data_IF_441115555263
#
_entry.id   IF_441115555263
#
_cell.length_a   1.000
_cell.length_b   1.000
_cell.length_c   1.000
_cell.angle_alpha   90.00
_cell.angle_beta   90.00
_cell.angle_gamma   90.00
#
_symmetry.space_group_name_H-M   'P 1'
#
loop_
_entity.id
_entity.type
_entity.pdbx_description
1 polymer ?
#
# COMPACT_ATOMS: atom_id res chain seq x y z
N UNK A 1 -8.27 -12.75 -10.83
CA UNK A 1 -8.75 -12.99 -11.98
C UNK A 1 -9.77 -14.55 -11.96
N UNK A 2 -10.89 -14.62 -11.48
CA UNK A 2 -11.70 -15.88 -11.98
C UNK A 2 -12.40 -15.71 -13.23
N UNK A 3 -11.90 -15.54 -14.09
CA UNK A 3 -12.56 -15.50 -15.38
C UNK A 3 -11.86 -16.23 -16.60
N UNK A 4 -10.54 -17.04 -16.43
CA UNK A 4 -9.90 -17.75 -17.71
C UNK A 4 -9.65 -16.82 -18.82
N UNK A 5 -9.44 -15.52 -18.41
CA UNK A 5 -8.77 -14.57 -19.50
C UNK A 5 -7.75 -14.60 -19.10
N UNK A 6 -6.48 -14.30 -19.94
CA UNK A 6 -5.38 -14.20 -19.75
C UNK A 6 -5.18 -12.65 -19.77
N UNK A 7 -4.67 -12.27 -18.77
CA UNK A 7 -4.15 -10.30 -18.80
C UNK A 7 -2.99 -10.51 -19.73
N UNK A 8 -2.71 -9.53 -20.42
CA UNK A 8 -1.46 -9.17 -21.16
C UNK A 8 -0.28 -9.10 -20.27
N UNK A 9 -0.31 -8.85 -18.83
CA UNK A 9 0.48 -8.29 -18.01
C UNK A 9 0.86 -6.72 -17.93
N UNK A 10 1.66 -6.27 -16.83
CA UNK A 10 2.00 -4.90 -17.10
C UNK A 10 2.94 -4.96 -16.52
N UNK A 11 4.22 -3.77 -17.17
CA UNK A 11 5.35 -3.20 -16.76
C UNK A 11 5.17 -1.53 -16.12
N UNK A 12 6.11 -1.53 -15.11
CA UNK A 12 6.45 -0.14 -14.95
C UNK A 12 7.56 0.34 -15.50
N UNK A 13 7.50 1.67 -16.23
CA UNK A 13 8.80 2.85 -16.27
C UNK A 13 9.24 3.81 -15.62
N UNK A 14 10.45 3.74 -15.37
CA UNK A 14 10.86 4.92 -14.41
C UNK A 14 11.31 6.21 -14.95
N UNK A 15 11.01 7.22 -14.85
CA UNK A 15 11.31 8.41 -15.97
C UNK A 15 11.73 9.50 -14.99
N UNK A 16 13.40 9.38 -15.12
CA UNK A 16 14.17 10.40 -14.51
C UNK A 16 13.87 12.08 -14.77
N UNK A 17 13.22 12.75 -13.94
CA UNK A 17 12.53 14.17 -14.52
C UNK A 17 13.88 15.12 -13.47
N UNK A 18 14.19 16.22 -14.54
CA UNK A 18 13.91 16.66 -15.92
C UNK A 18 14.41 15.92 -16.53
N UNK A 19 16.00 15.42 -16.44
CA UNK A 19 16.88 14.66 -17.59
C UNK A 19 16.01 13.69 -18.48
N UNK A 20 14.85 12.94 -18.39
CA UNK A 20 14.01 12.05 -19.04
C UNK A 20 14.94 10.61 -19.20
N UNK A 21 15.73 10.15 -18.70
CA UNK A 21 16.40 8.52 -18.56
C UNK A 21 15.26 7.64 -17.80
N UNK A 22 15.23 7.17 -18.71
CA UNK A 22 14.32 5.90 -18.76
C UNK A 22 14.85 4.51 -17.79
N UNK A 23 14.38 4.13 -16.73
CA UNK A 23 14.68 2.58 -16.33
C UNK A 23 13.73 1.97 -16.63
N UNK A 24 13.93 0.60 -16.59
CA UNK A 24 12.68 -0.86 -17.24
C UNK A 24 12.70 -1.73 -16.49
N UNK A 25 12.57 -1.90 -14.65
CA UNK A 25 12.90 -2.91 -13.75
C UNK A 25 12.28 -4.12 -14.01
N UNK A 26 11.04 -4.85 -15.21
CA UNK A 26 10.28 -5.45 -15.12
C UNK A 26 10.29 -5.56 -17.02
N UNK A 27 10.39 -6.91 -17.13
CA UNK A 27 9.85 -7.06 -18.73
C UNK A 27 8.43 -7.16 -18.99
N UNK A 28 7.45 -7.13 -19.85
CA UNK A 28 6.29 -7.31 -19.62
C UNK A 28 5.58 -8.92 -19.60
N UNK A 29 5.05 -9.19 -18.91
CA UNK A 29 4.67 -10.62 -18.87
C UNK A 29 3.51 -11.51 -18.38
N UNK A 30 2.92 -12.18 -19.55
CA UNK A 30 0.96 -12.53 -19.21
C UNK A 30 0.70 -12.86 -17.78
N UNK A 31 -0.19 -12.48 -17.36
CA UNK A 31 -0.92 -12.57 -15.86
C UNK A 31 0.21 -12.16 -14.67
N UNK A 32 1.17 -11.28 -15.43
CA UNK A 32 2.05 -10.68 -14.24
C UNK A 32 1.32 -8.99 -14.16
N UNK A 33 1.07 -8.65 -12.65
CA UNK A 33 0.60 -7.63 -12.16
C UNK A 33 1.47 -6.96 -11.83
N UNK A 34 2.08 -5.62 -12.01
CA UNK A 34 3.21 -4.93 -11.10
C UNK A 34 2.42 -3.26 -10.99
N UNK A 35 2.44 -3.11 -9.06
CA UNK A 35 1.83 -2.02 -8.84
C UNK A 35 2.81 -0.96 -8.86
N UNK A 36 2.36 0.71 -9.11
CA UNK A 36 3.25 1.76 -8.89
C UNK A 36 4.23 1.32 -7.57
N UNK A 37 5.36 2.00 -7.60
CA UNK A 37 5.43 1.92 -6.64
C UNK A 37 5.92 2.78 -5.54
N UNK A 38 6.41 2.18 -4.31
CA UNK A 38 6.52 3.00 -3.46
C UNK A 38 8.13 3.77 -3.05
N UNK A 39 7.94 5.10 -2.55
CA UNK A 39 9.25 5.37 -2.12
C UNK A 39 9.67 5.40 -0.67
N UNK A 40 10.55 4.93 -0.22
CA UNK A 40 11.00 5.20 0.85
C UNK A 40 12.67 5.36 1.59
N UNK A 41 13.20 6.29 2.20
CA UNK A 41 14.73 6.43 2.25
C UNK A 41 15.28 6.08 0.98
N UNK A 42 15.21 6.41 -0.10
CA UNK A 42 15.89 6.92 -1.72
C UNK A 42 15.58 5.39 -2.04
N UNK A 43 14.87 4.37 -1.67
CA UNK A 43 14.45 2.79 -2.20
C UNK A 43 12.70 2.54 -2.93
N UNK A 44 12.67 2.30 -4.14
CA UNK A 44 11.84 2.25 -4.46
C UNK A 44 11.23 1.03 -4.01
N UNK A 45 10.14 0.69 -3.54
CA UNK A 45 9.97 -0.67 -3.85
C UNK A 45 8.28 -0.88 -4.52
N UNK A 46 8.29 -2.27 -5.19
CA UNK A 46 7.34 -2.85 -6.18
C UNK A 46 6.91 -3.73 -5.30
N UNK A 47 5.17 -4.08 -5.63
CA UNK A 47 4.41 -4.95 -5.51
C UNK A 47 4.36 -5.78 -6.88
N UNK A 48 4.15 -6.92 -7.04
CA UNK A 48 4.31 -7.77 -8.27
C UNK A 48 2.95 -8.96 -7.76
N UNK A 49 2.27 -9.56 -8.86
CA UNK A 49 1.43 -10.41 -8.58
C UNK A 49 1.75 -11.08 -9.93
N UNK A 50 1.99 -12.44 -9.52
CA UNK A 50 2.33 -13.69 -10.46
C UNK A 50 1.08 -14.07 -10.64
N UNK A 51 0.37 -14.02 -11.12
CA UNK A 51 -1.29 -15.42 -11.17
C UNK A 51 -0.85 -16.58 -12.13
N UNK A 52 -0.33 -16.96 -12.60
CA UNK A 52 0.11 -18.34 -13.37
C UNK A 52 0.74 -19.01 -11.93
N UNK A 53 2.10 -18.48 -11.67
CA UNK A 53 2.70 -19.40 -10.57
C UNK A 53 1.91 -19.09 -9.18
N UNK A 54 0.25 -18.12 -8.88
CA UNK A 54 -0.15 -18.04 -7.74
C UNK A 54 0.47 -17.31 -6.85
N UNK A 55 1.79 -16.58 -7.20
CA UNK A 55 2.61 -15.80 -6.34
C UNK A 55 1.96 -14.10 -6.31
N UNK A 56 2.60 -13.21 -4.69
CA UNK A 56 2.67 -12.29 -4.66
C UNK A 56 4.07 -12.17 -4.31
N UNK A 57 5.16 -10.76 -4.82
CA UNK A 57 6.27 -10.89 -4.69
C UNK A 57 6.42 -9.38 -4.13
N UNK A 58 7.16 -8.70 -3.71
CA UNK A 58 7.97 -7.55 -2.98
C UNK A 58 9.59 -7.82 -3.76
N UNK A 59 9.31 -6.09 -4.45
CA UNK A 59 10.94 -6.14 -4.60
C UNK A 59 11.21 -5.17 -4.11
N UNK A 60 12.48 -4.85 -4.34
CA UNK A 60 13.34 -3.54 -4.01
C UNK A 60 14.53 -2.97 -5.90
N UNK A 61 14.26 -1.61 -5.59
CA UNK A 61 14.73 -1.04 -6.99
C UNK A 61 16.00 -0.29 -5.99
N UNK A 62 16.76 -0.46 -7.09
CA UNK A 62 18.06 0.51 -6.43
C UNK A 62 18.31 1.08 -8.31
N UNK A 63 17.79 2.36 -8.09
CA UNK A 63 17.79 3.49 -9.55
C UNK A 63 19.11 3.78 -9.94
N UNK A 64 20.59 3.57 -9.01
CA UNK A 64 21.80 4.02 -9.03
C UNK A 64 22.57 2.66 -9.80
N UNK A 65 22.15 1.52 -9.10
CA UNK A 65 23.15 0.34 -9.98
C UNK A 65 21.46 -0.22 -11.03
N UNK A 66 20.69 0.04 -11.61
CA UNK A 66 19.63 -0.46 -12.08
C UNK A 66 19.52 -1.82 -11.40
N UNK A 67 19.55 -2.11 -9.96
CA UNK A 67 19.56 -3.89 -9.21
C UNK A 67 17.87 -3.63 -9.32
N UNK A 68 17.18 -5.00 -9.68
CA UNK A 68 16.03 -5.13 -8.55
C UNK A 68 16.53 -6.20 -7.98
N UNK A 69 16.17 -6.32 -6.64
CA UNK A 69 15.99 -7.20 -5.27
C UNK A 69 14.66 -8.12 -5.28
N UNK A 70 14.68 -8.99 -5.31
CA UNK A 70 13.06 -10.31 -4.22
C UNK A 70 13.45 -9.60 -3.14
N UNK A 71 12.35 -9.21 -2.13
CA UNK A 71 12.50 -9.12 -0.39
C UNK A 71 11.45 -9.80 -0.01
N UNK A 72 10.26 -10.57 -0.81
CA UNK A 72 9.56 -11.04 -0.18
C UNK A 72 9.10 -12.24 -1.33
N UNK A 73 8.44 -13.57 -1.15
CA UNK A 73 7.42 -14.18 -2.05
C UNK A 73 6.34 -14.53 -1.30
N UNK A 74 5.24 -14.47 -1.60
CA UNK A 74 3.63 -15.11 -0.58
C UNK A 74 3.11 -16.08 -1.76
N UNK A 75 2.49 -16.89 -0.89
CA UNK A 75 1.04 -17.60 -2.00
C UNK A 75 0.49 -16.81 -2.07
N UNK A 76 -0.20 -16.56 -3.27
CA UNK A 76 -1.12 -15.53 -3.93
C UNK A 76 -2.68 -15.64 -3.11
N UNK A 77 -2.74 -17.32 -2.61
CA UNK A 77 -4.00 -17.39 -1.60
C UNK A 77 -3.94 -16.93 -0.02
N UNK A 78 -2.79 -16.07 0.59
CA UNK A 78 -2.99 -15.77 1.59
C UNK A 78 -3.64 -14.33 1.89
N UNK A 79 -4.44 -14.04 0.51
CA UNK A 79 -4.94 -12.81 0.55
C UNK A 79 -6.52 -13.52 -0.11
N UNK A 80 -7.80 -13.06 0.11
CA UNK A 80 -8.75 -13.58 -0.59
C UNK A 80 -9.13 -13.44 -2.08
N UNK A 81 -8.56 -11.93 -2.46
CA UNK A 81 -8.39 -11.46 -3.84
C UNK A 81 -7.22 -10.15 -3.62
N UNK A 82 -7.00 -9.84 -4.84
CA UNK A 82 -6.12 -8.49 -5.07
C UNK A 82 -6.92 -7.19 -5.01
N UNK A 83 -7.69 -7.60 -4.70
CA UNK A 83 -8.49 -5.79 -4.80
C UNK A 83 -8.28 -4.73 -3.66
N UNK A 84 -7.43 -3.50 -3.79
CA UNK A 84 -6.58 -2.45 -2.76
C UNK A 84 -5.55 -3.19 -1.96
N UNK A 85 -5.01 -4.00 -2.93
CA UNK A 85 -3.60 -4.42 -2.66
C UNK A 85 -2.67 -3.73 -2.89
N UNK A 86 -1.86 -3.02 -2.06
CA UNK A 86 -1.03 -2.27 -2.13
C UNK A 86 0.51 -2.25 -0.85
N UNK A 87 1.20 -1.92 -1.21
CA UNK A 87 2.45 -1.13 -0.59
C UNK A 87 1.99 -0.20 0.24
N UNK A 88 2.48 0.13 1.64
CA UNK A 88 2.62 1.04 2.38
C UNK A 88 3.64 0.90 2.75
N UNK A 89 4.28 2.38 3.36
CA UNK A 89 5.56 2.62 4.11
C UNK A 89 5.95 3.43 5.26
N UNK A 90 7.22 3.35 5.73
CA UNK A 90 7.44 3.49 7.19
C UNK A 90 6.76 2.65 8.46
N UNK A 91 6.83 1.53 8.35
CA UNK A 91 7.88 0.41 7.89
C UNK A 91 7.28 -0.14 6.53
N UNK A 92 8.22 -0.88 5.38
CA UNK A 92 7.74 -1.40 4.53
C UNK A 92 6.68 -2.66 4.82
N UNK A 93 4.91 -2.51 4.51
CA UNK A 93 4.13 -3.52 4.67
C UNK A 93 3.25 -3.70 3.37
N UNK A 94 2.92 -5.12 3.00
CA UNK A 94 1.91 -5.36 2.23
C UNK A 94 0.38 -5.46 2.99
N UNK A 95 -0.81 -4.30 2.42
CA UNK A 95 -1.85 -4.19 2.95
C UNK A 95 -2.83 -4.86 2.11
N UNK A 96 -3.78 -4.88 2.41
CA UNK A 96 -5.31 -5.33 1.31
C UNK A 96 -6.21 -4.24 2.64
N UNK A 97 -7.20 -3.05 1.81
CA UNK A 97 -8.20 -2.86 1.92
C UNK A 97 -9.26 -3.61 1.22
N UNK A 98 -9.95 -4.78 2.27
CA UNK A 98 -10.93 -5.07 1.59
C UNK A 98 -12.32 -4.96 1.68
N UNK A 99 -12.94 -3.58 1.73
CA UNK A 99 -13.46 -2.54 1.08
C UNK A 99 -14.93 -3.62 1.75
N UNK A 100 -15.08 -3.81 3.07
CA UNK A 100 -16.21 -5.25 3.54
C UNK A 100 -15.74 -4.67 5.45
N UNK A 101 -15.29 -3.35 5.67
CA UNK A 101 -14.75 -2.92 7.33
C UNK A 101 -13.39 -3.85 7.68
N UNK A 102 -12.86 -4.58 6.99
CA UNK A 102 -11.85 -5.17 7.28
C UNK A 102 -10.76 -4.35 6.05
N UNK A 103 -9.29 -4.09 7.32
CA UNK A 103 -7.95 -3.71 6.64
C UNK A 103 -7.35 -4.97 6.74
N UNK A 104 -6.05 -5.21 6.07
CA UNK A 104 -5.48 -6.13 6.17
C UNK A 104 -4.37 -5.61 5.87
N UNK A 105 -2.90 -6.29 7.38
CA UNK A 105 -1.98 -6.50 7.21
C UNK A 105 -0.96 -7.60 6.66
N UNK A 106 -0.86 -8.19 5.27
CA UNK A 106 -0.62 -9.15 4.89
C UNK A 106 0.59 -9.80 5.12
N UNK A 107 1.45 -8.70 5.34
CA UNK A 107 3.00 -8.60 5.64
C UNK A 107 3.01 -7.07 6.19
N UNK A 108 4.49 -7.81 7.59
CA UNK A 108 4.95 -8.58 7.82
C UNK A 108 4.00 -9.27 9.39
N UNK A 109 2.93 -8.71 9.44
CA UNK A 109 2.46 -9.40 10.51
C UNK A 109 0.81 -10.00 10.41
N UNK A 110 0.63 -10.24 8.95
CA UNK A 110 -0.42 -11.35 9.01
C UNK A 110 -1.80 -10.92 10.06
N UNK A 111 -2.04 -9.26 9.96
CA UNK A 111 -3.05 -9.03 10.74
C UNK A 111 -4.46 -8.49 10.18
N UNK A 112 -5.79 -8.92 10.83
CA UNK A 112 -7.16 -8.52 9.98
C UNK A 112 -7.56 -7.20 11.23
N UNK A 113 -7.97 -6.18 11.01
CA UNK A 113 -8.64 -5.24 11.77
C UNK A 113 -9.76 -4.48 11.15
N UNK A 114 -10.66 -4.84 12.10
CA UNK A 114 -11.97 -4.20 12.13
C UNK A 114 -12.02 -2.29 11.98
N UNK A 115 -12.43 -1.96 10.61
CA UNK A 115 -12.09 -0.63 10.30
C UNK A 115 -13.96 -0.04 10.13
N UNK A 116 -14.22 1.10 10.13
CA UNK A 116 -15.42 1.66 9.53
C UNK A 116 -15.75 1.61 8.33
N UNK A 117 -16.32 2.01 8.20
CA UNK A 117 -17.47 2.10 6.37
C UNK A 117 -16.47 3.28 5.16
N UNK A 118 -15.97 4.22 6.15
CA UNK A 118 -15.20 5.03 5.19
C UNK A 118 -13.89 5.81 5.95
N UNK A 119 -13.36 4.40 6.22
CA UNK A 119 -11.68 4.51 6.82
C UNK A 119 -11.05 4.15 6.14
N UNK A 120 -9.55 4.81 5.65
CA UNK A 120 -8.43 4.42 4.90
C UNK A 120 -7.43 4.71 5.43
N UNK A 121 -5.99 3.90 5.29
CA UNK A 121 -4.96 3.73 5.91
C UNK A 121 -4.23 4.79 5.68
N UNK A 122 -3.66 6.01 6.82
CA UNK A 122 -2.86 7.11 6.09
C UNK A 122 -1.58 6.75 6.43
N UNK A 123 -1.21 5.78 7.36
CA UNK A 123 0.46 5.53 8.17
C UNK A 123 -0.20 4.91 9.20
N UNK A 124 1.28 4.10 9.54
CA UNK A 124 2.00 3.69 10.46
C UNK A 124 2.88 4.30 11.53
N UNK A 125 2.75 4.42 12.99
CA UNK A 125 4.15 4.55 13.32
C UNK A 125 4.35 3.74 14.95
N UNK A 126 5.12 3.01 14.40
CA UNK A 126 5.61 1.91 15.54
C UNK A 126 4.15 1.29 15.84
N UNK A 127 3.79 0.81 16.96
CA UNK A 127 2.46 0.32 17.40
C UNK A 127 1.14 1.11 17.01
N UNK A 128 1.34 1.79 16.32
CA UNK A 128 -0.47 2.65 16.22
C UNK A 128 -0.49 3.26 14.83
N UNK A 129 -1.73 2.83 14.32
CA UNK A 129 -2.55 2.89 12.94
C UNK A 129 -3.14 3.96 12.83
N UNK A 130 -2.72 4.92 11.92
CA UNK A 130 -3.11 6.42 11.78
C UNK A 130 -4.38 5.76 10.66
N UNK A 131 -5.47 6.36 10.89
CA UNK A 131 -6.41 6.17 10.02
C UNK A 131 -7.56 7.45 9.52
N UNK A 132 -7.60 7.68 8.22
CA UNK A 132 -8.79 8.54 8.09
C UNK A 132 -10.09 8.12 8.38
N UNK A 133 -10.85 8.88 8.44
CA UNK A 133 -12.42 8.72 8.54
C UNK A 133 -13.00 10.05 7.63
N UNK A 134 -13.90 9.84 6.74
CA UNK A 134 -14.56 10.91 6.13
C UNK A 134 -15.89 10.63 6.51
N UNK A 135 -16.77 11.78 6.02
CA UNK A 135 -18.21 12.02 6.02
C UNK A 135 -18.38 12.78 5.08
N UNK A 136 -19.63 12.02 4.17
CA UNK A 136 -20.12 13.51 3.14
C UNK A 136 -21.79 14.02 3.77
N UNK A 137 -22.25 13.24 4.75
CA UNK A 137 -23.62 14.03 4.81
C UNK A 137 -23.51 14.22 6.46
N UNK A 138 -24.53 15.87 6.69
CA UNK A 138 -25.04 16.38 5.82
C UNK A 138 -23.64 17.89 5.39
N UNK A 139 -22.69 17.59 6.25
CA UNK A 139 -21.05 18.42 5.25
C UNK A 139 -19.98 17.66 5.38
N UNK A 140 -19.28 17.68 4.58
CA UNK A 140 -17.82 16.53 4.70
C UNK A 140 -17.13 17.25 5.60
N UNK A 141 -16.84 16.43 5.88
CA UNK A 141 -15.99 16.45 7.30
C UNK A 141 -15.00 14.93 7.01
N UNK A 142 -13.49 15.11 8.01
CA UNK A 142 -12.77 14.22 8.27
C UNK A 142 -12.67 14.27 10.00
N UNK A 143 -11.89 13.15 10.15
CA UNK A 143 -11.23 12.46 11.86
C UNK A 143 -9.90 11.74 11.16
N UNK A 144 -9.45 11.55 12.02
CA UNK A 144 -7.96 10.93 12.27
C UNK A 144 -8.83 10.15 13.28
N UNK A 145 -7.85 8.78 13.16
CA UNK A 145 -8.39 7.67 14.05
C UNK A 145 -7.33 6.92 13.94
N UNK A 146 -7.00 6.80 15.82
CA UNK A 146 -5.65 6.37 15.73
C UNK A 146 -6.39 4.81 16.35
N UNK A 147 -5.94 3.39 15.86
CA UNK A 147 -5.92 1.99 16.63
C UNK A 147 -4.82 1.58 17.01
N UNK A 148 -4.48 0.97 17.80
CA UNK A 148 -3.38 -0.13 18.54
C UNK A 148 -3.38 -1.54 17.20
N UNK A 149 -1.94 -1.90 16.74
CA UNK A 149 -1.91 -2.52 15.97
C UNK A 149 -1.88 -4.00 16.69
N UNK A 150 -1.98 -3.72 17.84
CA UNK A 150 -1.44 -5.15 18.57
C UNK A 150 -2.94 -5.84 18.39
N UNK A 151 -3.86 -5.17 18.95
CA UNK A 151 -5.58 -4.93 19.37
C UNK A 151 -6.74 -5.05 17.93
N UNK A 152 -6.49 -3.87 17.48
CA UNK A 152 -7.28 -3.07 16.76
C UNK A 152 -8.08 -2.49 17.10
N UNK A 153 -8.11 -2.01 18.49
CA UNK A 153 -8.95 -1.13 18.66
C UNK A 153 -8.39 0.35 18.96
N UNK A 154 -9.54 1.26 18.62
CA UNK A 154 -9.57 2.76 19.15
C UNK A 154 -8.86 3.07 19.99
N UNK A 155 -8.00 3.80 20.03
CA UNK A 155 -6.76 4.69 21.09
C UNK A 155 -7.23 6.13 21.35
N UNK A 156 -7.75 6.72 20.10
CA UNK A 156 -7.91 8.04 19.91
C UNK A 156 -8.87 8.22 18.48
N UNK A 157 -9.69 9.36 18.63
CA UNK A 157 -10.03 10.30 17.58
C UNK A 157 -10.44 11.34 17.62
N UNK A 158 -9.97 12.11 16.11
CA UNK A 158 -10.14 13.40 16.77
C UNK A 158 -10.22 14.22 15.67
N UNK A 159 -11.76 15.15 15.73
CA UNK A 159 -11.84 15.80 14.05
C UNK A 159 -10.81 16.60 13.33
N UNK A 160 -10.67 16.58 11.70
CA UNK A 160 -9.79 17.45 10.62
C UNK A 160 -8.57 15.69 9.99
N UNK A 161 -8.14 16.56 9.67
CA UNK A 161 -6.97 15.51 8.87
C UNK A 161 -5.74 15.56 9.12
N UNK A 162 -5.10 15.05 8.45
CA UNK A 162 -2.80 15.05 8.77
C UNK A 162 -2.85 15.17 7.21
N UNK A 163 -1.90 15.59 7.01
CA UNK A 163 -1.11 16.66 5.77
C UNK A 163 0.70 15.71 6.15
N UNK A 164 1.25 15.09 5.31
CA UNK A 164 2.53 14.85 4.83
C UNK A 164 3.60 15.76 4.61
N UNK A 165 3.92 16.29 5.25
CA UNK A 165 5.45 17.49 4.80
C UNK A 165 6.06 16.62 3.98
N UNK A 166 7.08 17.53 2.97
CA UNK A 166 8.26 17.16 2.52
C UNK A 166 9.16 16.51 3.27
N UNK A 167 9.19 17.04 4.84
CA UNK A 167 10.31 16.26 5.59
C UNK A 167 9.94 15.09 6.07
N UNK A 168 8.66 14.47 5.79
CA UNK A 168 8.27 13.26 6.81
C UNK A 168 6.71 13.53 7.65
N UNK A 169 7.28 14.85 8.25
CA UNK A 169 6.47 14.88 9.58
C UNK A 169 5.03 15.58 9.58
N UNK A 170 4.12 15.19 9.89
CA UNK A 170 2.62 15.16 9.82
C UNK A 170 1.81 15.93 11.00
N UNK A 171 1.42 17.32 9.59
CA UNK A 171 0.64 18.15 10.57
C UNK A 171 -1.24 17.61 10.34
N UNK A 172 -1.53 17.92 11.41
CA UNK A 172 -3.17 18.11 12.01
C UNK A 172 -3.84 19.48 11.64
N UNK A 173 -4.52 19.63 10.44
CA UNK A 173 -5.63 20.53 10.01
C UNK A 173 -6.73 20.18 10.98
N UNK A 174 -7.48 21.80 11.32
CA UNK A 174 -8.67 21.82 12.05
C UNK A 174 -9.08 22.84 10.97
N UNK A 175 -10.17 22.63 10.62
CA UNK A 175 -11.19 23.95 9.45
C UNK A 175 -12.20 23.74 9.92
#
# INVERSE_FOLDING_TARGET
MKSGKIFSGMTCHLIHYPEGTVYSPFELKENVYIEQPVWDEGKLSFLGVDFFKQKIQLYRYFPENQELEMIKELPLGIVENCYNLALKVSPLMLCRDANNKIFEIVWPENKRIEIGQTEDLLFRDGEDLYFSEWYEDPEYHENVIIRDLSTGKIKEKHSGYLIKLPNGVYWKISL
#
